data_IF_975497634617
#
_entry.id   IF_975497634617
#
_cell.length_a   1.000
_cell.length_b   1.000
_cell.length_c   1.000
_cell.angle_alpha   90.00
_cell.angle_beta   90.00
_cell.angle_gamma   90.00
#
_symmetry.space_group_name_H-M   'P 1'
#
loop_
_entity.id
_entity.type
_entity.pdbx_description
1 polymer ?
#
# COMPACT_ATOMS: atom_id res chain seq x y z
N UNK A 1 -33.35 10.03 -57.27
CA UNK A 1 -32.81 8.85 -56.89
C UNK A 1 -34.05 8.58 -55.85
N UNK A 2 -35.15 7.63 -55.97
CA UNK A 2 -36.07 7.06 -55.12
C UNK A 2 -35.41 6.99 -53.80
N UNK A 3 -35.41 7.64 -52.14
CA UNK A 3 -35.02 6.66 -51.30
C UNK A 3 -35.67 5.21 -50.77
N UNK A 4 -34.21 4.41 -50.61
CA UNK A 4 -34.67 3.41 -50.29
C UNK A 4 -35.67 3.07 -49.60
N UNK A 5 -36.93 2.41 -49.56
CA UNK A 5 -38.05 2.01 -48.70
C UNK A 5 -37.69 0.73 -47.76
N UNK A 6 -36.44 -0.20 -47.80
CA UNK A 6 -36.30 -1.31 -47.71
C UNK A 6 -34.88 -0.55 -46.58
N UNK A 7 -35.06 -1.51 -45.30
CA UNK A 7 -33.47 -1.18 -44.37
C UNK A 7 -32.68 -1.58 -45.07
N UNK A 8 -31.59 -0.60 -45.16
CA UNK A 8 -30.21 -0.79 -45.38
C UNK A 8 -29.19 -2.27 -45.09
N UNK A 9 -28.34 -2.91 -46.40
CA UNK A 9 -28.08 -3.97 -45.69
C UNK A 9 -27.02 -3.59 -44.26
N UNK A 10 -26.49 -2.53 -44.06
CA UNK A 10 -25.53 -1.64 -43.19
C UNK A 10 -26.35 -1.56 -42.02
N UNK A 11 -27.62 -1.11 -42.49
CA UNK A 11 -28.55 -0.76 -40.35
C UNK A 11 -28.41 -2.34 -40.22
N UNK A 12 -28.69 -3.54 -41.15
CA UNK A 12 -29.50 -4.90 -41.06
C UNK A 12 -28.35 -5.27 -39.81
N UNK A 13 -27.03 -5.07 -40.52
CA UNK A 13 -25.93 -5.42 -39.70
C UNK A 13 -25.45 -4.84 -38.57
N UNK A 14 -25.94 -3.90 -38.85
CA UNK A 14 -25.80 -2.94 -37.53
C UNK A 14 -26.65 -3.60 -36.24
N UNK A 15 -28.28 -3.55 -36.48
CA UNK A 15 -28.78 -4.09 -35.57
C UNK A 15 -28.54 -5.82 -34.95
N UNK A 16 -27.97 -6.78 -36.14
CA UNK A 16 -27.53 -7.94 -35.84
C UNK A 16 -26.48 -7.54 -34.68
N UNK A 17 -25.29 -6.96 -35.06
CA UNK A 17 -24.09 -6.36 -34.27
C UNK A 17 -24.36 -6.25 -32.73
N UNK A 18 -25.82 -5.51 -32.61
CA UNK A 18 -26.15 -4.86 -31.40
C UNK A 18 -26.70 -6.17 -30.62
N UNK A 19 -27.75 -7.01 -31.68
CA UNK A 19 -28.29 -8.18 -30.83
C UNK A 19 -27.02 -9.32 -30.01
N UNK A 20 -26.46 -9.45 -31.06
CA UNK A 20 -25.04 -10.11 -30.67
C UNK A 20 -24.89 -9.77 -29.24
N UNK A 21 -23.93 -8.91 -29.53
CA UNK A 21 -23.28 -8.09 -28.29
C UNK A 21 -23.75 -7.76 -27.44
N UNK A 22 -25.18 -7.80 -26.83
CA UNK A 22 -26.33 -7.93 -25.93
C UNK A 22 -26.49 -8.91 -25.65
N UNK A 23 -26.69 -10.56 -26.31
CA UNK A 23 -26.49 -11.35 -25.89
C UNK A 23 -25.16 -12.20 -25.00
N UNK A 24 -24.13 -11.18 -25.87
CA UNK A 24 -23.10 -11.98 -25.26
C UNK A 24 -22.68 -10.87 -23.90
N UNK A 25 -23.02 -9.72 -23.61
CA UNK A 25 -22.60 -8.93 -22.03
C UNK A 25 -23.63 -9.57 -21.18
N UNK A 26 -24.72 -10.09 -21.71
CA UNK A 26 -26.01 -10.42 -20.81
C UNK A 26 -25.62 -12.11 -20.00
N UNK A 27 -24.93 -12.66 -21.01
CA UNK A 27 -24.42 -14.03 -21.00
C UNK A 27 -23.23 -13.81 -19.37
N UNK A 28 -22.35 -12.53 -20.13
CA UNK A 28 -21.04 -12.82 -19.34
C UNK A 28 -21.33 -12.30 -18.16
N UNK A 29 -22.54 -11.33 -17.92
CA UNK A 29 -22.98 -11.29 -16.37
C UNK A 29 -22.16 -9.47 -16.13
N UNK A 30 -22.41 -8.98 -14.49
CA UNK A 30 -21.01 -8.06 -14.17
C UNK A 30 -21.57 -7.01 -14.73
N UNK A 31 -20.56 -5.48 -14.67
CA UNK A 31 -21.00 -4.13 -14.71
C UNK A 31 -20.90 -4.19 -16.43
N UNK A 32 -21.13 -4.56 -17.39
CA UNK A 32 -21.07 -4.37 -19.02
C UNK A 32 -22.56 -4.87 -18.68
N UNK A 33 -23.33 -5.93 -18.34
CA UNK A 33 -24.58 -6.65 -18.07
C UNK A 33 -25.22 -5.67 -18.04
N UNK A 34 -24.65 -5.17 -16.70
CA UNK A 34 -25.95 -3.94 -16.18
C UNK A 34 -25.82 -2.93 -16.27
N UNK A 35 -24.87 -2.10 -17.49
CA UNK A 35 -24.94 -1.11 -18.25
C UNK A 35 -25.66 -1.09 -19.79
N UNK A 36 -25.80 -2.81 -19.94
CA UNK A 36 -26.85 -3.04 -21.07
C UNK A 36 -28.33 -3.04 -20.35
N UNK A 37 -28.56 -3.78 -19.50
CA UNK A 37 -29.40 -3.05 -19.13
C UNK A 37 -30.33 -2.04 -19.25
N UNK A 38 -29.22 -0.89 -18.69
CA UNK A 38 -29.78 0.54 -18.77
C UNK A 38 -29.46 0.75 -20.01
N UNK A 39 -28.99 0.50 -21.01
CA UNK A 39 -29.01 0.87 -22.58
C UNK A 39 -30.41 0.36 -23.52
N UNK A 40 -31.36 -0.34 -22.55
CA UNK A 40 -32.61 -0.68 -23.22
C UNK A 40 -32.27 -1.55 -24.97
N UNK A 41 -31.69 -2.21 -25.20
CA UNK A 41 -30.96 -2.12 -26.54
C UNK A 41 -32.66 -2.56 -27.20
N UNK A 42 -33.01 -3.63 -26.38
CA UNK A 42 -34.29 -4.22 -27.04
C UNK A 42 -35.32 -3.56 -27.36
N UNK A 43 -35.70 -1.96 -26.90
CA UNK A 43 -36.32 -1.41 -27.00
C UNK A 43 -36.08 -0.33 -28.70
N UNK A 44 -35.26 -0.50 -28.62
CA UNK A 44 -34.25 0.05 -30.09
C UNK A 44 -34.76 -1.13 -31.36
N UNK A 45 -34.17 -1.99 -31.05
CA UNK A 45 -34.45 -3.31 -31.90
C UNK A 45 -35.70 -3.36 -32.59
N UNK A 46 -36.57 -3.12 -31.53
CA UNK A 46 -38.35 -3.26 -31.71
C UNK A 46 -38.94 -2.82 -32.41
N UNK A 47 -38.25 -1.07 -32.23
CA UNK A 47 -38.56 0.02 -32.83
C UNK A 47 -38.17 0.02 -34.94
N UNK A 48 -37.11 -0.83 -34.60
CA UNK A 48 -36.20 -1.11 -36.41
C UNK A 48 -37.33 -2.01 -36.75
N UNK A 49 -38.36 -3.02 -36.00
CA UNK A 49 -39.19 -3.72 -36.78
C UNK A 49 -38.65 -4.98 -36.67
N UNK A 50 -37.82 -5.73 -35.35
CA UNK A 50 -36.71 -6.88 -34.80
C UNK A 50 -38.48 -7.97 -34.80
N UNK A 51 -38.56 -8.66 -35.15
CA UNK A 51 -39.61 -9.75 -35.02
C UNK A 51 -38.68 -10.92 -33.71
N UNK A 52 -39.87 -11.31 -32.77
CA UNK A 52 -39.22 -12.42 -31.50
C UNK A 52 -38.22 -13.97 -32.21
N UNK A 53 -38.11 -14.04 -33.70
CA UNK A 53 -37.12 -14.62 -33.99
C UNK A 53 -35.86 -14.12 -34.38
N UNK A 54 -36.14 -12.90 -34.12
CA UNK A 54 -34.49 -12.29 -34.59
C UNK A 54 -34.61 -11.77 -35.92
N UNK A 55 -35.59 -12.09 -36.83
CA UNK A 55 -35.70 -11.28 -38.27
C UNK A 55 -36.31 -9.93 -38.33
N UNK A 56 -35.85 -9.44 -39.60
CA UNK A 56 -36.38 -7.59 -39.18
C UNK A 56 -37.23 -7.39 -40.42
N UNK A 57 -38.28 -6.64 -39.38
CA UNK A 57 -39.93 -6.85 -40.68
C UNK A 57 -39.72 -5.52 -41.66
N UNK A 58 -39.04 -5.62 -42.84
CA UNK A 58 -38.87 -4.65 -44.19
C UNK A 58 -40.02 -3.54 -44.52
N UNK A 59 -41.07 -4.52 -44.18
CA UNK A 59 -42.58 -3.74 -44.12
C UNK A 59 -43.01 -2.50 -43.26
N UNK A 60 -42.68 -2.64 -41.70
CA UNK A 60 -42.34 -2.01 -40.35
C UNK A 60 -41.21 -0.90 -41.09
N UNK A 61 -40.23 -0.98 -41.27
CA UNK A 61 -39.42 0.10 -41.93
C UNK A 61 -39.91 0.89 -42.72
N UNK A 62 -40.67 0.33 -43.47
CA UNK A 62 -40.73 0.92 -44.61
C UNK A 62 -42.19 1.54 -44.61
N UNK A 63 -43.00 1.69 -43.27
CA UNK A 63 -44.11 2.44 -42.86
C UNK A 63 -43.73 3.71 -42.24
N UNK A 64 -42.38 3.64 -41.83
CA UNK A 64 -41.98 4.74 -40.94
C UNK A 64 -41.45 6.27 -42.18
N UNK A 65 -41.94 7.66 -41.55
CA UNK A 65 -41.48 8.29 -42.46
C UNK A 65 -39.31 8.80 -42.11
N UNK A 66 -39.14 9.35 -43.27
CA UNK A 66 -38.13 9.29 -43.64
C UNK A 66 -37.22 9.69 -42.02
N UNK A 67 -37.75 11.10 -41.34
CA UNK A 67 -37.27 11.48 -40.46
C UNK A 67 -37.06 10.61 -39.10
N UNK A 68 -38.10 9.61 -39.05
CA UNK A 68 -37.78 8.86 -38.07
C UNK A 68 -36.58 7.60 -38.48
N UNK A 69 -36.88 7.35 -39.77
CA UNK A 69 -35.96 6.29 -39.91
C UNK A 69 -34.35 6.79 -40.06
N UNK A 70 -33.93 8.05 -40.03
CA UNK A 70 -32.81 8.68 -40.18
C UNK A 70 -32.49 8.93 -38.21
N UNK A 71 -33.44 9.35 -37.75
CA UNK A 71 -33.46 9.39 -36.12
C UNK A 71 -32.75 7.83 -35.45
N UNK A 72 -33.39 6.84 -35.59
CA UNK A 72 -33.54 5.33 -35.40
C UNK A 72 -31.97 4.54 -35.88
N UNK A 73 -31.82 5.09 -36.95
CA UNK A 73 -30.06 5.30 -37.89
C UNK A 73 -29.27 5.85 -36.86
N UNK A 74 -29.30 6.84 -36.44
CA UNK A 74 -28.29 7.44 -35.40
C UNK A 74 -28.40 6.57 -34.06
N UNK A 75 -29.32 6.23 -33.56
CA UNK A 75 -29.56 6.21 -32.36
C UNK A 75 -28.92 4.44 -32.70
N UNK A 76 -29.18 3.56 -33.57
CA UNK A 76 -28.28 1.83 -33.42
C UNK A 76 -26.59 2.36 -33.53
N UNK A 77 -26.20 3.26 -34.14
CA UNK A 77 -24.95 3.56 -34.37
C UNK A 77 -24.54 3.97 -32.93
N UNK A 78 -25.57 4.78 -32.51
CA UNK A 78 -24.81 5.54 -31.06
C UNK A 78 -24.66 4.02 -29.79
N UNK A 79 -26.00 3.48 -29.98
CA UNK A 79 -26.08 1.94 -29.45
C UNK A 79 -24.87 1.26 -29.30
N UNK A 80 -24.30 0.98 -30.57
CA UNK A 80 -23.42 0.28 -31.17
C UNK A 80 -22.11 0.58 -30.35
N UNK A 81 -21.59 1.89 -30.47
CA UNK A 81 -21.14 2.99 -29.43
C UNK A 81 -20.47 2.31 -27.95
N UNK A 82 -21.87 2.86 -27.64
CA UNK A 82 -22.40 2.34 -26.00
C UNK A 82 -21.73 0.92 -25.98
N UNK A 83 -22.35 -0.11 -26.70
CA UNK A 83 -22.40 -1.43 -26.52
C UNK A 83 -20.58 -1.64 -26.62
N UNK A 84 -20.05 -1.22 -27.42
CA UNK A 84 -18.75 -1.10 -27.85
C UNK A 84 -17.99 -0.94 -26.63
N UNK A 85 -17.80 0.57 -25.87
CA UNK A 85 -17.54 0.62 -24.80
C UNK A 85 -17.93 -0.10 -23.46
N UNK A 86 -19.60 -0.61 -23.49
CA UNK A 86 -19.50 -1.47 -22.56
C UNK A 86 -18.93 -2.65 -22.11
N UNK A 87 -18.38 -2.77 -23.42
CA UNK A 87 -17.44 -4.50 -23.90
C UNK A 87 -16.64 -4.33 -23.22
N UNK A 88 -15.36 -3.22 -23.26
CA UNK A 88 -14.61 -2.43 -23.24
C UNK A 88 -13.89 -2.58 -22.21
N UNK A 89 -14.80 -2.80 -21.07
CA UNK A 89 -15.06 -2.39 -19.13
C UNK A 89 -14.85 -4.03 -19.03
N UNK A 90 -15.03 -4.57 -19.55
CA UNK A 90 -15.07 -6.29 -19.24
C UNK A 90 -13.72 -6.84 -19.23
N UNK A 91 -12.87 -6.23 -20.04
CA UNK A 91 -11.41 -6.78 -20.31
C UNK A 91 -11.26 -7.75 -21.33
N UNK A 92 -10.23 -8.53 -21.55
CA UNK A 92 -10.11 -9.59 -22.86
C UNK A 92 -11.35 -10.83 -22.56
N UNK A 93 -11.73 -11.09 -23.79
CA UNK A 93 -13.20 -12.03 -23.52
C UNK A 93 -12.41 -13.46 -23.69
N UNK A 94 -10.99 -13.59 -23.84
CA UNK A 94 -10.41 -14.70 -24.14
C UNK A 94 -10.42 -15.53 -22.73
N UNK A 95 -11.21 -16.43 -22.67
CA UNK A 95 -11.07 -17.21 -21.36
C UNK A 95 -9.86 -17.61 -20.60
N UNK A 96 -8.48 -17.95 -21.11
CA UNK A 96 -7.64 -18.09 -21.34
C UNK A 96 -6.74 -17.02 -20.71
N UNK A 97 -7.31 -16.42 -21.07
CA UNK A 97 -6.33 -14.83 -20.74
C UNK A 97 -6.38 -14.30 -19.03
N UNK A 98 -5.28 -14.12 -18.94
CA UNK A 98 -4.86 -13.69 -17.26
C UNK A 98 -5.65 -12.48 -16.88
N UNK A 99 -6.24 -11.34 -17.91
CA UNK A 99 -7.22 -10.46 -17.48
C UNK A 99 -8.25 -10.87 -17.41
N UNK A 100 -8.98 -11.87 -18.02
CA UNK A 100 -9.94 -12.18 -18.30
C UNK A 100 -11.48 -11.96 -16.59
N UNK A 101 -12.79 -11.39 -17.63
CA UNK A 101 -13.67 -11.31 -16.01
C UNK A 101 -13.72 -12.52 -15.76
N UNK A 102 -13.77 -13.45 -16.02
CA UNK A 102 -14.29 -14.84 -15.63
C UNK A 102 -13.50 -15.63 -13.86
N UNK A 103 -14.38 -16.13 -13.92
CA UNK A 103 -14.45 -16.23 -12.04
C UNK A 103 -13.02 -17.45 -12.17
N UNK A 104 -11.90 -17.61 -10.47
CA UNK A 104 -11.23 -18.57 -10.98
C UNK A 104 -12.10 -20.40 -10.39
N UNK A 105 -10.79 -20.86 -11.53
CA UNK A 105 -11.68 -22.37 -11.22
C UNK A 105 -11.75 -22.59 -9.83
N UNK A 106 -11.77 -24.07 -9.05
CA UNK A 106 -11.83 -24.56 -8.03
C UNK A 106 -10.57 -25.02 -7.57
N UNK A 107 -9.83 -25.57 -8.77
CA UNK A 107 -8.24 -25.75 -9.14
C UNK A 107 -7.21 -24.52 -8.95
N UNK A 108 -7.88 -23.60 -9.32
CA UNK A 108 -6.95 -22.00 -9.58
C UNK A 108 -7.17 -22.03 -8.03
N UNK A 109 -8.10 -21.56 -7.03
CA UNK A 109 -8.90 -21.08 -6.02
C UNK A 109 -7.79 -21.89 -5.06
N UNK A 110 -7.44 -23.54 -4.90
CA UNK A 110 -6.51 -24.26 -4.24
C UNK A 110 -5.19 -24.11 -4.56
N UNK A 111 -4.72 -23.66 -5.36
CA UNK A 111 -3.75 -23.76 -5.42
C UNK A 111 -2.98 -21.75 -5.14
N UNK A 112 -3.63 -21.04 -4.91
CA UNK A 112 -3.41 -19.85 -4.85
C UNK A 112 -3.77 -19.66 -2.89
N UNK A 113 -4.60 -20.12 -2.62
CA UNK A 113 -5.29 -20.79 -1.33
C UNK A 113 -3.50 -21.04 -0.53
N UNK A 114 -3.00 -22.71 -1.44
CA UNK A 114 -1.73 -22.93 -0.97
C UNK A 114 -0.29 -22.11 -0.98
N UNK A 115 -0.33 -20.94 -2.05
CA UNK A 115 0.62 -20.11 -2.46
C UNK A 115 0.93 -19.37 -1.03
N UNK A 116 -0.31 -18.69 -0.86
CA UNK A 116 -0.76 -17.68 0.41
C UNK A 116 -0.32 -18.03 1.63
N UNK A 117 -0.37 -19.78 2.21
CA UNK A 117 -0.25 -20.02 3.05
C UNK A 117 1.29 -20.18 2.67
N UNK A 118 1.81 -21.14 2.05
CA UNK A 118 3.34 -21.23 2.27
C UNK A 118 4.20 -19.84 1.99
N UNK A 119 3.52 -19.26 1.73
CA UNK A 119 4.55 -17.41 1.55
C UNK A 119 4.13 -16.65 3.41
N UNK A 120 3.21 -17.58 4.20
CA UNK A 120 3.17 -16.56 5.28
C UNK A 120 3.69 -17.60 6.19
N UNK A 121 4.23 -19.00 5.55
CA UNK A 121 5.45 -19.69 6.04
C UNK A 121 6.59 -19.84 6.23
N UNK A 122 6.87 -19.54 4.96
CA UNK A 122 8.32 -18.77 4.64
C UNK A 122 8.19 -17.81 5.31
N UNK A 123 7.66 -16.91 5.75
CA UNK A 123 7.91 -15.44 5.88
C UNK A 123 8.52 -15.43 7.63
N UNK A 124 7.28 -16.28 8.13
CA UNK A 124 7.85 -16.76 9.85
C UNK A 124 8.75 -17.33 9.82
N UNK A 125 9.20 -18.29 9.52
CA UNK A 125 10.24 -19.27 8.88
C UNK A 125 11.57 -18.16 9.00
N UNK A 126 11.87 -17.23 8.02
CA UNK A 126 12.71 -16.03 7.74
C UNK A 126 13.08 -15.03 9.50
N UNK A 127 11.66 -14.68 9.47
CA UNK A 127 11.27 -14.31 10.73
C UNK A 127 11.88 -14.63 12.28
N UNK A 128 11.50 -15.82 12.10
CA UNK A 128 11.94 -16.64 13.06
C UNK A 128 13.55 -16.53 13.55
N UNK A 129 14.28 -16.64 12.56
CA UNK A 129 15.34 -17.29 12.28
C UNK A 129 16.35 -15.94 12.29
N UNK A 130 15.84 -14.63 12.37
CA UNK A 130 16.38 -13.27 12.27
C UNK A 130 15.86 -12.67 13.40
N UNK A 131 15.41 -13.30 14.30
CA UNK A 131 14.82 -12.47 15.39
C UNK A 131 15.86 -12.20 16.74
N UNK A 132 16.35 -13.39 17.13
CA UNK A 132 17.47 -12.54 17.80
C UNK A 132 18.56 -11.71 17.31
N UNK A 133 18.81 -11.57 16.22
CA UNK A 133 19.46 -10.44 15.58
C UNK A 133 19.30 -9.13 15.40
N UNK A 134 17.72 -9.39 15.08
CA UNK A 134 17.00 -8.08 15.26
C UNK A 134 16.59 -7.47 16.31
N UNK A 135 16.36 -8.31 17.14
CA UNK A 135 16.02 -7.91 18.55
C UNK A 135 16.59 -7.18 19.97
N UNK A 136 18.30 -7.91 19.31
CA UNK A 136 19.39 -7.20 20.26
C UNK A 136 19.38 -8.17 21.58
N UNK A 137 18.73 -9.69 21.67
CA UNK A 137 18.59 -9.74 23.01
C UNK A 137 19.95 -9.95 23.91
N UNK A 138 21.13 -9.97 23.23
CA UNK A 138 22.54 -9.68 24.12
C UNK A 138 22.94 -8.26 24.50
N UNK A 139 22.35 -7.63 23.94
CA UNK A 139 22.28 -5.95 23.97
C UNK A 139 22.04 -5.58 25.33
N UNK A 140 20.75 -6.33 25.79
CA UNK A 140 20.23 -5.71 27.13
C UNK A 140 21.28 -6.73 28.27
N UNK A 141 21.80 -7.95 27.87
CA UNK A 141 22.82 -8.28 28.90
C UNK A 141 23.74 -7.21 28.98
N UNK A 142 24.47 -6.77 27.59
CA UNK A 142 25.64 -5.70 27.71
C UNK A 142 25.36 -5.14 28.61
N UNK A 143 24.22 -4.37 28.10
CA UNK A 143 24.41 -2.86 28.84
C UNK A 143 23.70 -3.06 30.35
N UNK A 144 23.57 -4.02 31.13
CA UNK A 144 23.28 -4.54 32.47
C UNK A 144 25.00 -4.69 32.98
N UNK A 145 25.22 -5.32 32.39
CA UNK A 145 27.14 -5.79 32.42
C UNK A 145 27.96 -4.39 32.29
N UNK A 146 27.24 -3.15 31.27
CA UNK A 146 28.01 -2.00 31.18
C UNK A 146 28.00 -1.18 32.35
N UNK A 147 26.87 -1.03 33.15
CA UNK A 147 25.95 -0.23 34.22
C UNK A 147 26.89 -0.97 35.73
N UNK A 148 27.09 -2.41 35.45
CA UNK A 148 27.92 -2.87 36.85
C UNK A 148 29.25 -2.44 36.77
N UNK A 149 30.10 -2.62 35.26
CA UNK A 149 31.50 -2.36 35.58
C UNK A 149 31.72 -1.11 35.77
N UNK A 150 30.62 0.33 35.69
CA UNK A 150 30.71 1.63 35.70
C UNK A 150 30.57 1.70 37.15
N UNK A 151 30.00 0.76 37.79
CA UNK A 151 29.77 0.82 39.38
C UNK A 151 30.76 0.48 39.95
N UNK A 152 32.11 -0.67 39.50
CA UNK A 152 32.68 -1.16 40.12
C UNK A 152 33.77 -0.03 40.08
N UNK A 153 34.02 0.61 38.57
CA UNK A 153 34.86 1.61 38.19
C UNK A 153 34.84 2.77 39.67
N UNK A 154 33.59 3.21 39.42
CA UNK A 154 33.22 4.86 40.51
C UNK A 154 33.39 4.14 42.15
N UNK A 155 33.10 2.85 42.30
CA UNK A 155 33.75 2.22 43.23
C UNK A 155 35.50 2.17 44.10
N UNK A 156 35.62 1.47 43.09
CA UNK A 156 37.28 1.60 42.72
C UNK A 156 38.09 2.74 43.06
N UNK A 157 37.63 4.04 42.16
CA UNK A 157 38.36 5.24 41.89
C UNK A 157 37.68 6.16 43.70
N UNK A 158 36.63 5.51 44.56
CA UNK A 158 36.71 6.17 45.80
C UNK A 158 37.24 5.64 46.70
N UNK A 159 38.11 4.38 46.65
CA UNK A 159 38.55 3.81 47.05
C UNK A 159 40.08 4.14 46.94
N UNK A 160 40.24 4.47 45.99
CA UNK A 160 41.76 4.98 45.28
C UNK A 160 42.12 6.75 46.06
N UNK A 161 40.88 7.14 45.77
CA UNK A 161 40.57 8.30 46.51
C UNK A 161 41.19 8.51 47.90
N UNK A 162 40.61 7.66 48.89
CA UNK A 162 40.82 7.43 50.03
C UNK A 162 41.92 6.75 50.32
N UNK A 163 42.79 6.06 49.74
CA UNK A 163 44.10 5.42 49.96
C UNK A 163 45.07 6.28 49.59
N UNK A 164 44.89 7.17 48.65
CA UNK A 164 45.89 8.59 48.43
C UNK A 164 45.72 9.50 48.97
N UNK A 165 44.69 9.68 49.94
CA UNK A 165 44.52 10.50 51.48
C UNK A 165 45.04 10.27 52.83
N UNK A 166 45.03 9.04 52.97
CA UNK A 166 45.39 8.36 53.96
C UNK A 166 47.04 8.08 53.53
N UNK A 167 47.42 8.02 52.51
CA UNK A 167 49.34 7.63 52.22
C UNK A 167 49.98 9.22 52.37
N UNK A 168 49.36 10.10 51.87
CA UNK A 168 49.43 11.46 51.72
C UNK A 168 49.67 12.10 53.64
N UNK A 169 48.87 11.66 53.96
CA UNK A 169 48.91 11.86 55.31
C UNK A 169 50.15 11.06 56.51
N UNK A 170 50.30 10.53 56.36
CA UNK A 170 51.46 9.17 56.66
C UNK A 170 52.25 8.33 55.57
N UNK A 171 53.25 9.19 54.53
CA UNK A 171 54.11 8.54 54.05
C UNK A 171 55.06 7.48 54.04
N UNK A 172 55.37 7.61 55.33
CA UNK A 172 55.72 6.28 55.73
C UNK A 172 55.88 4.69 56.04
N UNK A 173 54.12 4.62 56.10
CA UNK A 173 53.73 3.96 56.54
C UNK A 173 53.65 2.39 55.24
N UNK A 174 54.29 1.30 55.79
CA UNK A 174 54.48 0.42 54.89
C UNK A 174 52.95 0.07 54.51
N UNK A 175 52.09 -0.19 55.41
CA UNK A 175 50.47 -0.92 55.42
C UNK A 175 49.58 0.01 54.14
N UNK A 176 49.55 1.45 54.33
CA UNK A 176 49.21 2.44 53.61
C UNK A 176 49.77 2.29 52.16
N UNK A 177 51.36 2.10 51.86
CA UNK A 177 51.68 1.96 51.00
C UNK A 177 51.25 0.97 49.66
N UNK A 178 50.68 -0.61 50.73
CA UNK A 178 50.15 -1.68 49.97
C UNK A 178 48.63 -1.07 49.74
N UNK A 179 48.03 -0.29 50.82
CA UNK A 179 46.53 -0.33 50.60
C UNK A 179 46.43 0.36 49.01
N UNK A 180 47.07 1.28 49.21
CA UNK A 180 47.42 2.46 47.91
C UNK A 180 47.39 1.43 46.51
N UNK A 181 48.56 0.53 46.48
CA UNK A 181 49.23 -0.29 45.14
C UNK A 181 47.51 -0.87 45.29
N UNK A 182 47.10 -1.45 45.84
CA UNK A 182 45.72 -2.83 45.59
C UNK A 182 44.57 -1.61 45.33
N UNK A 183 43.89 -0.45 45.66
CA UNK A 183 43.34 0.58 45.13
C UNK A 183 43.47 0.63 43.56
N UNK A 184 45.14 1.36 43.48
CA UNK A 184 45.36 1.55 41.73
C UNK A 184 44.84 0.55 41.42
N UNK A 185 45.62 -1.20 41.72
CA UNK A 185 45.60 -2.15 40.67
C UNK A 185 43.72 -2.79 40.15
N UNK A 186 43.39 -2.17 41.79
CA UNK A 186 41.41 -2.19 41.69
C UNK A 186 41.22 -1.13 40.40
N UNK A 187 41.19 -0.03 40.37
CA UNK A 187 40.88 1.00 39.26
C UNK A 187 41.13 0.38 37.64
N UNK A 188 42.54 -0.11 37.36
CA UNK A 188 43.03 -0.47 36.37
C UNK A 188 42.39 -1.76 36.10
N UNK A 189 42.12 -2.89 37.06
CA UNK A 189 41.41 -3.71 36.65
C UNK A 189 39.77 -3.21 36.14
N UNK A 190 39.24 -2.33 37.28
CA UNK A 190 37.68 -1.82 36.57
C UNK A 190 37.52 -1.11 35.52
N UNK A 191 38.91 -0.36 35.03
CA UNK A 191 38.71 0.40 33.73
C UNK A 191 39.02 -0.66 32.45
N UNK A 192 39.81 -1.95 32.67
CA UNK A 192 39.88 -2.68 31.74
C UNK A 192 38.63 -3.81 31.31
N UNK A 193 37.72 -3.67 32.24
CA UNK A 193 36.83 -4.28 32.42
C UNK A 193 35.17 -3.64 31.76
N UNK A 194 35.35 -2.46 32.49
CA UNK A 194 34.42 -1.64 31.49
C UNK A 194 34.87 -1.46 29.58
N UNK A 195 35.82 -0.95 29.29
CA UNK A 195 36.82 -1.15 28.06
C UNK A 195 36.27 -2.31 27.22
N UNK A 196 36.17 -3.21 27.89
CA UNK A 196 36.30 -4.95 27.39
C UNK A 196 34.72 -4.89 27.03
N UNK A 197 33.63 -4.44 28.11
CA UNK A 197 32.15 -4.08 28.00
C UNK A 197 31.59 -3.74 26.84
N UNK A 198 32.32 -2.17 26.82
CA UNK A 198 31.95 -0.94 25.99
C UNK A 198 32.70 -1.77 24.40
N UNK A 199 33.58 -2.26 24.31
CA UNK A 199 33.54 -3.06 22.93
C UNK A 199 33.08 -3.43 22.75
N UNK A 200 32.52 -4.59 23.58
CA UNK A 200 31.66 -5.92 23.47
C UNK A 200 30.01 -4.95 22.80
N UNK A 201 29.86 -3.62 23.48
CA UNK A 201 28.87 -3.05 23.16
C UNK A 201 28.75 -2.59 21.97
N UNK A 202 30.12 -1.71 21.31
CA UNK A 202 30.14 -1.14 20.15
C UNK A 202 30.07 -2.45 19.26
N UNK A 203 30.73 -3.37 19.20
CA UNK A 203 30.00 -4.81 18.39
C UNK A 203 28.61 -4.83 18.04
N UNK A 204 28.35 -5.11 19.20
CA UNK A 204 26.74 -5.65 19.39
C UNK A 204 25.52 -4.38 19.15
N UNK A 205 25.94 -3.29 18.15
CA UNK A 205 25.46 -2.43 17.30
C UNK A 205 24.14 -3.24 16.97
N UNK A 206 23.36 -3.04 17.40
CA UNK A 206 21.85 -3.42 16.47
C UNK A 206 22.28 -2.85 15.24
N UNK A 207 22.79 -3.69 14.40
CA UNK A 207 22.66 -2.99 13.04
C UNK A 207 21.54 -2.59 12.33
N UNK A 208 21.18 -1.26 12.17
CA UNK A 208 19.92 -0.31 11.48
C UNK A 208 19.68 -1.30 10.63
N UNK A 209 20.70 -2.12 9.61
CA UNK A 209 19.87 -2.66 8.35
C UNK A 209 18.49 -4.14 8.91
N UNK A 210 19.67 -4.57 10.24
CA UNK A 210 18.34 -5.67 10.90
C UNK A 210 17.29 -5.20 11.09
N UNK A 211 17.37 -4.12 11.64
CA UNK A 211 15.98 -3.50 12.35
C UNK A 211 14.92 -3.19 11.06
N UNK A 212 15.49 -2.51 9.83
CA UNK A 212 14.68 -2.18 8.71
C UNK A 212 14.71 -3.67 7.39
N UNK A 213 15.29 -4.59 8.00
CA UNK A 213 15.02 -5.85 7.57
C UNK A 213 13.89 -6.48 7.83
N UNK A 214 13.82 -6.89 9.20
CA UNK A 214 13.11 -7.18 9.85
C UNK A 214 11.22 -6.23 9.64
N UNK A 215 11.64 -4.87 9.69
CA UNK A 215 10.41 -4.19 9.62
C UNK A 215 9.84 -4.46 8.13
N UNK A 216 10.61 -4.43 7.47
CA UNK A 216 10.05 -5.05 5.68
C UNK A 216 9.80 -6.40 5.85
N UNK A 217 10.17 -7.39 6.31
CA UNK A 217 9.99 -9.00 6.44
C UNK A 217 8.13 -8.73 7.27
N UNK A 218 8.00 -8.08 8.08
CA UNK A 218 7.13 -7.72 9.01
C UNK A 218 5.67 -7.53 8.40
N UNK A 219 5.97 -5.73 7.75
CA UNK A 219 5.10 -5.35 6.60
C UNK A 219 4.92 -6.54 5.66
N UNK A 220 5.70 -7.30 5.18
CA UNK A 220 5.19 -8.08 4.11
C UNK A 220 4.55 -9.23 4.66
N UNK A 221 4.70 -9.90 5.95
CA UNK A 221 3.74 -10.67 6.65
C UNK A 221 2.36 -10.23 7.14
N UNK A 222 2.18 -8.96 7.27
CA UNK A 222 1.16 -7.97 7.75
C UNK A 222 0.10 -7.84 6.18
N UNK A 223 1.10 -7.49 5.13
CA UNK A 223 0.91 -7.96 3.31
C UNK A 223 0.02 -9.08 2.61
N UNK A 224 1.22 -10.01 3.38
CA UNK A 224 0.56 -11.65 3.05
C UNK A 224 -0.90 -12.01 3.50
N UNK A 225 -1.12 -11.45 4.88
CA UNK A 225 -2.10 -11.88 5.83
C UNK A 225 -3.27 -11.32 5.35
N UNK A 226 -3.41 -9.97 4.72
CA UNK A 226 -4.07 -9.11 4.29
C UNK A 226 -4.72 -10.13 2.68
N UNK A 227 -3.69 -10.37 1.98
CA UNK A 227 -3.59 -11.39 0.61
C UNK A 227 -4.85 -12.49 0.89
N UNK A 228 -4.70 -13.34 2.31
CA UNK A 228 -5.21 -14.81 2.64
C UNK A 228 -6.74 -14.10 3.15
N UNK A 229 -6.88 -12.88 3.75
CA UNK A 229 -8.28 -12.48 4.23
C UNK A 229 -8.82 -11.91 3.08
N UNK A 230 -8.46 -11.27 2.37
CA UNK A 230 -9.07 -10.73 1.32
C UNK A 230 -9.29 -12.47 0.08
N UNK A 231 -8.74 -13.26 0.15
CA UNK A 231 -8.91 -14.48 -0.86
C UNK A 231 -10.12 -15.54 0.12
N UNK A 232 -9.86 -15.75 1.21
CA UNK A 232 -10.91 -15.93 1.91
C UNK A 232 -12.24 -15.43 1.84
N UNK A 233 -12.79 -14.22 1.66
CA UNK A 233 -13.68 -13.58 1.66
C UNK A 233 -14.40 -13.54 0.50
N UNK A 234 -13.45 -13.55 -0.77
CA UNK A 234 -13.84 -13.66 -2.35
C UNK A 234 -13.82 -14.84 -2.54
N UNK A 235 -13.47 -16.04 -2.62
CA UNK A 235 -13.61 -17.20 -2.17
C UNK A 235 -14.94 -17.73 -1.57
N UNK A 236 -15.27 -17.58 -0.42
CA UNK A 236 -16.04 -17.52 0.00
C UNK A 236 -17.46 -16.96 -0.24
N UNK A 237 -17.69 -15.98 -0.60
CA UNK A 237 -18.96 -15.37 -1.71
C UNK A 237 -18.50 -15.39 -2.62
N UNK A 238 -18.07 -16.55 -3.59
CA UNK A 238 -17.99 -16.81 -5.12
C UNK A 238 -17.88 -15.75 -5.94
N UNK A 239 -17.25 -14.86 -5.72
CA UNK A 239 -16.60 -13.65 -6.47
C UNK A 239 -15.08 -13.17 -6.84
N UNK A 240 -14.32 -14.36 -6.34
CA UNK A 240 -13.04 -14.38 -6.80
C UNK A 240 -12.59 -14.36 -8.16
N UNK A 241 -12.28 -13.44 -8.82
CA UNK A 241 -12.13 -13.17 -10.01
C UNK A 241 -10.52 -12.96 -10.88
N UNK A 242 -10.44 -14.32 -11.53
CA UNK A 242 -8.73 -14.26 -11.97
C UNK A 242 -7.49 -13.20 -12.22
N UNK A 243 -8.09 -11.79 -12.81
CA UNK A 243 -7.98 -11.06 -13.10
C UNK A 243 -7.01 -10.35 -12.10
N UNK A 244 -8.03 -10.80 -10.54
CA UNK A 244 -7.67 -9.53 -9.39
C UNK A 244 -6.52 -10.05 -8.77
N UNK A 245 -6.13 -11.46 -8.70
CA UNK A 245 -5.09 -12.48 -8.54
C UNK A 245 -3.52 -11.83 -8.51
N UNK A 246 -2.98 -11.60 -9.74
CA UNK A 246 -2.23 -10.29 -9.26
C UNK A 246 -1.52 -9.32 -8.44
N UNK A 247 -3.14 -9.16 -8.45
CA UNK A 247 -3.11 -7.88 -7.27
C UNK A 247 -3.31 -7.81 -6.12
N UNK A 248 -3.66 -9.08 -5.25
CA UNK A 248 -3.08 -9.93 -4.29
C UNK A 248 -2.18 -10.38 -4.04
N UNK A 249 -1.40 -10.75 -4.89
CA UNK A 249 0.38 -11.40 -4.77
C UNK A 249 1.06 -10.17 -5.04
N UNK A 250 0.70 -8.86 -5.11
CA UNK A 250 1.55 -7.82 -4.80
C UNK A 250 1.18 -6.97 -3.90
N UNK A 251 0.35 -7.97 -2.83
CA UNK A 251 0.30 -7.12 -1.43
C UNK A 251 1.11 -7.28 -0.61
N UNK A 252 1.68 -8.59 -0.32
CA UNK A 252 2.99 -8.38 0.67
C UNK A 252 4.13 -7.82 -0.14
N UNK A 253 4.43 -7.49 -1.20
CA UNK A 253 5.43 -6.62 -1.78
C UNK A 253 5.24 -5.45 -1.24
N UNK A 254 4.04 -4.92 -1.54
CA UNK A 254 3.40 -3.38 -0.97
C UNK A 254 3.63 -2.75 0.81
N UNK A 255 3.53 -4.03 1.19
CA UNK A 255 3.34 -4.30 2.74
C UNK A 255 4.88 -4.29 3.01
N UNK A 256 5.84 -5.00 2.66
CA UNK A 256 7.22 -4.92 2.73
C UNK A 256 7.99 -3.47 2.54
N UNK A 257 7.51 -2.95 1.23
CA UNK A 257 7.89 -1.51 0.95
C UNK A 257 7.48 -0.62 2.00
N UNK A 258 6.01 -0.35 2.31
CA UNK A 258 5.60 0.58 3.01
C UNK A 258 5.75 0.96 4.75
N UNK A 259 6.21 -0.67 5.04
CA UNK A 259 6.12 -0.76 6.83
C UNK A 259 7.74 0.16 6.94
N UNK A 260 8.71 -0.08 6.06
CA UNK A 260 10.05 1.08 6.18
C UNK A 260 9.78 2.40 6.35
N UNK A 261 8.93 2.49 5.24
CA UNK A 261 8.91 4.35 4.80
C UNK A 261 7.88 4.78 6.17
N UNK A 262 7.10 3.90 6.52
CA UNK A 262 6.35 4.45 8.26
C UNK A 262 6.96 4.73 8.98
N UNK A 263 7.86 3.62 8.90
CA UNK A 263 8.98 3.57 10.41
C UNK A 263 10.57 4.86 9.59
N UNK A 264 10.30 5.24 8.89
CA UNK A 264 11.50 5.91 8.41
C UNK A 264 10.49 7.43 8.73
N UNK A 265 9.40 7.33 8.55
CA UNK A 265 8.82 8.71 8.68
C UNK A 265 8.47 9.17 10.40
N UNK A 266 7.45 7.37 10.93
CA UNK A 266 7.62 7.65 12.62
C UNK A 266 9.32 8.06 13.33
N UNK A 267 10.13 7.63 12.74
CA UNK A 267 11.68 7.93 13.46
C UNK A 267 12.27 9.38 13.11
N UNK A 268 11.96 9.93 11.45
CA UNK A 268 12.17 11.44 11.17
C UNK A 268 11.05 12.72 11.66
N UNK A 269 10.07 12.54 12.15
CA UNK A 269 9.29 13.26 12.08
C UNK A 269 8.60 13.82 13.58
N UNK A 270 8.61 11.97 14.34
CA UNK A 270 8.12 12.39 15.65
C UNK A 270 9.35 12.29 16.73
N UNK A 271 10.37 11.74 16.54
CA UNK A 271 11.92 11.56 17.55
C UNK A 271 12.85 12.73 17.12
N UNK A 272 12.73 13.80 16.48
CA UNK A 272 13.37 15.08 16.33
C UNK A 272 13.14 15.96 17.18
N UNK A 273 12.61 16.13 18.82
CA UNK A 273 13.22 17.34 19.34
C UNK A 273 14.34 17.86 19.26
N UNK A 274 15.31 18.47 18.68
CA UNK A 274 16.62 19.49 19.08
C UNK A 274 16.38 19.36 20.93
N UNK A 275 17.64 18.12 21.02
CA UNK A 275 18.02 17.83 22.38
C UNK A 275 18.10 16.40 22.86
N UNK A 276 18.92 15.82 22.99
CA UNK A 276 19.63 14.95 24.01
C UNK A 276 18.77 13.34 23.88
N UNK A 277 19.48 12.41 23.25
CA UNK A 277 19.01 10.79 23.84
C UNK A 277 18.09 10.41 23.87
N UNK A 278 16.93 10.46 23.15
CA UNK A 278 15.20 10.08 22.95
C UNK A 278 14.94 8.87 22.44
N UNK A 279 16.28 8.71 21.54
CA UNK A 279 16.30 7.90 20.02
C UNK A 279 16.10 6.44 21.28
N UNK A 280 16.72 6.54 21.92
CA UNK A 280 17.21 5.51 22.77
C UNK A 280 16.14 4.19 23.43
N UNK A 281 14.91 4.44 23.01
CA UNK A 281 13.58 4.13 23.77
C UNK A 281 12.66 3.70 23.14
N UNK A 282 12.58 3.77 21.92
CA UNK A 282 11.32 3.06 21.12
C UNK A 282 11.24 1.57 21.52
N UNK A 283 10.43 1.58 22.34
CA UNK A 283 9.90 -0.01 21.72
C UNK A 283 9.99 -0.49 21.10
N UNK A 284 11.35 -1.77 20.89
CA UNK A 284 11.29 -2.07 19.12
C UNK A 284 10.28 -3.64 18.79
N UNK A 285 9.75 -3.81 20.08
CA UNK A 285 8.10 -4.54 19.58
C UNK A 285 7.77 -3.85 19.08
N UNK A 286 6.91 -2.28 19.92
CA UNK A 286 6.01 -1.64 19.13
C UNK A 286 6.23 -1.23 17.50
N UNK A 287 7.93 -1.12 17.26
CA UNK A 287 7.93 -0.63 16.01
C UNK A 287 7.44 -1.88 14.80
N UNK A 288 7.79 -2.90 15.41
CA UNK A 288 7.88 -4.37 14.37
C UNK A 288 6.29 -4.74 14.64
N UNK A 289 5.31 -3.98 15.86
CA UNK A 289 3.81 -4.59 15.81
C UNK A 289 3.18 -3.77 14.89
N UNK A 290 3.71 -1.84 14.50
CA UNK A 290 3.59 -1.56 13.40
C UNK A 290 3.60 -1.56 12.00
N UNK A 291 4.89 -2.33 12.13
CA UNK A 291 5.15 -2.41 10.32
C UNK A 291 4.02 -4.18 10.47
N UNK A 292 4.52 -4.68 10.83
CA UNK A 292 2.40 -5.58 10.61
C UNK A 292 1.46 -5.26 10.29
N UNK A 293 1.08 -4.23 11.24
CA UNK A 293 -0.42 -3.23 11.17
C UNK A 293 -0.25 -2.48 9.61
N UNK A 294 0.87 -1.75 9.31
CA UNK A 294 0.86 -1.32 8.11
C UNK A 294 0.68 -2.19 7.00
N UNK A 295 1.56 -3.23 6.63
CA UNK A 295 1.08 -4.55 6.02
C UNK A 295 -0.44 -4.73 5.87
N UNK A 296 -0.62 -4.97 6.37
CA UNK A 296 -2.07 -6.25 6.86
C UNK A 296 -3.17 -4.52 6.32
N UNK A 297 -2.97 -3.27 6.64
CA UNK A 297 -3.76 -2.27 6.52
C UNK A 297 -3.48 -1.32 4.92
N UNK A 298 -2.50 -2.11 4.34
CA UNK A 298 -1.24 -1.13 3.59
C UNK A 298 -2.09 -0.19 2.12
N UNK A 299 -3.60 -0.63 2.17
CA UNK A 299 -4.17 -0.04 1.31
C UNK A 299 -4.67 1.52 1.63
N UNK A 300 -5.43 1.07 3.50
CA UNK A 300 -5.52 2.71 3.93
C UNK A 300 -4.17 3.87 4.23
N UNK A 301 -3.45 2.95 4.31
CA UNK A 301 -1.70 3.17 5.00
C UNK A 301 -0.95 4.35 3.57
N UNK A 302 -1.84 3.86 2.40
CA UNK A 302 -1.70 4.61 0.86
C UNK A 302 -2.15 5.67 0.73
N UNK A 303 -3.51 5.30 1.08
CA UNK A 303 -4.57 6.46 1.18
C UNK A 303 -4.18 7.61 1.61
N UNK A 304 -3.87 7.13 3.17
CA UNK A 304 -3.46 8.08 4.10
C UNK A 304 -2.01 8.77 3.59
N UNK A 305 -1.25 8.48 3.24
CA UNK A 305 0.05 8.96 2.66
C UNK A 305 -0.20 10.15 1.77
N UNK A 306 -1.11 9.64 0.41
CA UNK A 306 -1.66 10.11 -0.56
C UNK A 306 -2.40 11.49 -0.14
N UNK A 307 -3.06 11.29 0.79
CA UNK A 307 -3.87 12.78 1.42
C UNK A 307 -2.79 13.62 2.03
N UNK A 308 -2.12 13.08 3.09
CA UNK A 308 -0.75 13.57 3.59
C UNK A 308 0.02 14.53 2.96
N UNK A 309 0.27 13.92 1.46
CA UNK A 309 1.11 14.74 0.65
C UNK A 309 0.48 15.81 -0.33
N UNK A 310 -0.76 15.16 -0.35
CA UNK A 310 -1.79 15.90 -1.20
C UNK A 310 -1.93 17.30 -0.77
N UNK A 311 -1.96 17.32 0.91
CA UNK A 311 -2.21 18.72 2.11
C UNK A 311 -0.34 19.26 1.79
N UNK A 312 0.70 18.17 2.26
CA UNK A 312 1.61 19.26 2.02
C UNK A 312 2.21 20.11 0.86
N UNK A 313 1.95 19.30 -0.34
CA UNK A 313 1.97 19.20 -1.32
C UNK A 313 1.05 20.15 -2.80
N UNK A 314 -0.01 20.79 -1.55
CA UNK A 314 -1.61 21.38 -2.33
C UNK A 314 -0.77 22.62 -3.53
N UNK A 315 -0.45 23.22 -4.43
CA UNK A 315 -0.08 24.21 -5.48
C UNK A 315 -1.90 24.75 -5.07
N UNK A 316 -1.54 26.10 -4.75
CA UNK A 316 -2.79 26.72 -4.63
C UNK A 316 -2.79 27.53 -6.22
N UNK A 317 -3.23 26.99 -6.98
CA UNK A 317 -4.19 26.95 -8.53
C UNK A 317 -5.55 28.44 -8.20
N UNK A 318 -5.11 29.00 -7.18
CA UNK A 318 -6.38 30.05 -6.54
C UNK A 318 -5.97 31.29 -6.99
N UNK A 319 -4.62 31.53 -7.11
CA UNK A 319 -4.55 33.44 -7.51
C UNK A 319 -4.86 33.66 -9.03
N UNK A 320 -6.15 33.60 -8.89
CA UNK A 320 -6.83 34.51 -9.97
C UNK A 320 -5.62 35.74 -10.20
N UNK A 321 -5.07 35.78 -11.47
CA UNK A 321 -4.71 37.45 -11.55
C UNK A 321 -5.70 38.37 -11.80
N UNK A 322 -5.66 39.23 -10.89
CA UNK A 322 -6.72 40.29 -11.14
C UNK A 322 -5.56 41.19 -12.16
N UNK A 323 -5.58 41.01 -13.25
CA UNK A 323 -4.54 42.04 -14.39
C UNK A 323 -5.51 42.44 -15.66
N UNK A 324 -6.31 43.07 -15.58
CA UNK A 324 -7.15 43.60 -16.95
C UNK A 324 -8.09 44.56 -15.74
N UNK A 325 -7.85 46.03 -15.47
CA UNK A 325 -7.65 46.95 -16.50
C UNK A 325 -8.35 47.27 -17.97
N UNK A 326 -8.92 48.22 -18.21
CA UNK A 326 -8.98 49.29 -17.85
C UNK A 326 -10.34 49.99 -18.12
N UNK A 327 -11.55 50.73 -17.72
CA UNK A 327 -12.45 51.61 -18.67
C UNK A 327 -12.91 52.74 -17.37
N UNK A 328 -12.10 53.52 -18.04
CA UNK A 328 -12.65 54.95 -18.76
C UNK A 328 -13.74 56.04 -17.28
N UNK A 329 -12.72 56.79 -16.81
CA UNK A 329 -12.97 57.89 -16.35
C UNK A 329 -13.40 58.85 -17.40
N UNK A 330 -14.65 59.00 -17.54
CA UNK A 330 -15.18 59.97 -19.11
C UNK A 330 -16.59 60.68 -18.29
N UNK A 331 -16.61 61.84 -17.70
CA UNK A 331 -17.60 62.69 -17.18
C UNK A 331 -19.06 63.08 -17.91
N UNK A 332 -20.36 62.71 -17.94
CA UNK A 332 -20.85 64.26 -18.10
C UNK A 332 -21.84 63.61 -17.06
N UNK A 333 -22.86 64.56 -16.73
CA UNK A 333 -23.51 66.02 -16.68
C UNK A 333 -24.93 65.71 -16.67
N UNK A 334 -25.77 65.92 -15.84
CA UNK A 334 -26.96 65.68 -14.68
C UNK A 334 -27.94 66.42 -15.57
N UNK A 335 -29.21 66.06 -15.14
CA UNK A 335 -30.69 66.54 -15.47
C UNK A 335 -31.44 65.23 -15.77
N UNK A 336 -32.63 65.27 -15.14
CA UNK A 336 -33.55 65.88 -14.45
C UNK A 336 -34.84 64.67 -13.54
#
# INVERSE_FOLDING_TARGET
MTPTKALSPELLQTCLDIRHRTDRLNLAGGPGAHRVALLNPEALLHAVGEQPDGTYDDPTWATLSLQRQQELAVQLAEMLKMLIDAAAADGPSDPHHIMSAAYASNGQILVWVLVGLVMVVQLLFVIGGRWEEATGADRGVLMANSTVALNNAKTSQLALEKALSAFAAEPGDATLRQEFSKAKGGVEAAHAAFEATKSLLDAATVNEAKVLQMVALLGGLGGALHYLTSLVAYVGNRQLRRSWLAYYLASPVLGAGLAPAVYLLVRLGVLNPSGGNTAANLNLFGIYAFAVLTGLFSRVALDKLSEVFGTMFRTDTGKKDSLGGEDGKGGTAGKD
#
